data_IF_789336085729
#
_entry.id   IF_789336085729
#
_cell.length_a   1.000
_cell.length_b   1.000
_cell.length_c   1.000
_cell.angle_alpha   90.00
_cell.angle_beta   90.00
_cell.angle_gamma   90.00
#
_symmetry.space_group_name_H-M   'P 1'
#
loop_
_entity.id
_entity.type
_entity.pdbx_description
1 polymer ?
#
# COMPACT_ATOMS: atom_id res chain seq x y z
N UNK A 1 6.24 0.08 2.64
CA UNK A 1 4.67 -0.42 2.19
C UNK A 1 3.62 -0.45 3.64
N UNK A 2 3.68 -0.95 4.48
CA UNK A 2 2.64 -1.04 5.77
C UNK A 2 2.57 0.62 6.16
N UNK A 3 3.20 1.38 6.38
CA UNK A 3 3.06 3.25 6.75
C UNK A 3 1.98 3.48 5.63
N UNK A 4 2.35 3.36 4.44
CA UNK A 4 1.44 3.43 3.22
C UNK A 4 -0.12 3.06 3.22
N UNK A 5 -0.13 2.12 3.51
CA UNK A 5 -0.87 1.46 3.66
C UNK A 5 -2.00 2.28 4.97
N UNK A 6 -1.07 2.09 5.96
CA UNK A 6 -1.96 3.05 7.09
C UNK A 6 -2.02 4.89 7.04
N UNK A 7 -1.64 5.20 6.22
CA UNK A 7 -1.44 6.35 5.87
C UNK A 7 -2.64 7.11 5.17
N UNK A 8 -2.51 6.05 3.22
CA UNK A 8 -3.46 6.59 2.87
C UNK A 8 -4.82 5.70 2.55
N UNK A 9 -4.95 4.37 3.15
CA UNK A 9 -6.32 4.12 3.09
C UNK A 9 -7.21 4.20 4.53
N UNK A 10 -6.67 4.88 5.67
CA UNK A 10 -6.91 4.82 6.72
C UNK A 10 -7.43 3.72 7.85
N UNK A 11 -6.25 3.08 7.18
CA UNK A 11 -6.29 1.17 7.38
C UNK A 11 -5.52 1.44 9.33
N UNK A 12 -6.20 1.36 10.60
CA UNK A 12 -4.99 1.11 11.55
C UNK A 12 -4.34 -0.10 11.54
N UNK A 13 -3.14 -0.42 12.35
CA UNK A 13 -2.74 -1.77 12.23
C UNK A 13 -3.61 -2.79 12.69
N UNK A 14 -4.34 -2.59 13.79
CA UNK A 14 -5.57 -3.64 14.27
C UNK A 14 -6.68 -3.89 13.74
N UNK A 15 -6.95 -3.42 12.62
CA UNK A 15 -8.23 -3.44 11.49
C UNK A 15 -7.59 -3.57 9.96
N UNK A 16 -6.36 -3.57 10.11
CA UNK A 16 -5.83 -4.66 8.84
C UNK A 16 -5.68 -5.80 9.05
N UNK A 17 -4.87 -6.49 9.92
CA UNK A 17 -5.07 -7.77 10.56
C UNK A 17 -6.09 -8.89 10.82
N UNK A 18 -7.49 -7.78 10.93
CA UNK A 18 -8.89 -8.80 10.89
C UNK A 18 -9.27 -8.54 9.74
N UNK A 19 -8.82 -8.68 8.36
CA UNK A 19 -9.23 -8.32 7.10
C UNK A 19 -9.06 -9.94 7.06
N UNK A 20 -9.90 -10.47 6.08
CA UNK A 20 -9.63 -11.87 5.50
C UNK A 20 -7.98 -11.72 4.70
N UNK A 21 -7.54 -13.01 4.81
CA UNK A 21 -5.95 -13.37 4.39
C UNK A 21 -5.75 -12.56 3.22
N UNK A 22 -7.09 -12.89 2.11
CA UNK A 22 -6.90 -12.44 0.60
C UNK A 22 -6.82 -11.09 0.84
N UNK A 23 -7.91 -10.08 1.21
CA UNK A 23 -7.64 -8.59 1.53
C UNK A 23 -6.68 -8.32 2.02
N UNK A 24 -6.21 -9.09 2.55
CA UNK A 24 -4.48 -8.24 3.26
C UNK A 24 -3.13 -8.74 2.09
N UNK A 25 -3.32 -9.63 1.31
CA UNK A 25 -2.13 -10.05 0.12
C UNK A 25 -2.98 -9.23 -1.39
N UNK A 26 -4.35 -8.98 -1.37
CA UNK A 26 -4.36 -8.02 -2.43
C UNK A 26 -3.82 -6.15 -1.97
N UNK A 27 -4.33 -6.07 -0.96
CA UNK A 27 -3.63 -4.48 -0.46
C UNK A 27 -2.23 -4.51 -0.55
N UNK A 28 -1.65 -5.75 -0.06
CA UNK A 28 -0.10 -5.40 -0.14
C UNK A 28 0.70 -5.22 -1.50
N UNK A 29 -0.01 -5.78 -2.50
CA UNK A 29 0.42 -6.27 -3.54
C UNK A 29 0.16 -4.89 -4.66
N UNK A 30 -1.50 -4.78 -4.34
CA UNK A 30 -1.38 -3.12 -4.84
C UNK A 30 -0.60 -2.32 -4.35
N UNK A 31 -0.58 -1.51 -2.72
CA UNK A 31 0.30 -0.65 -2.50
C UNK A 31 1.95 -0.70 -3.11
N UNK A 32 2.40 -1.84 -2.78
CA UNK A 32 3.86 -2.47 -3.89
C UNK A 32 3.69 -1.91 -5.16
N UNK A 33 2.66 -1.88 -6.16
CA UNK A 33 2.65 -1.32 -7.33
C UNK A 33 2.58 0.23 -7.56
N UNK A 34 1.86 0.61 -6.41
CA UNK A 34 1.50 2.23 -6.35
C UNK A 34 2.73 2.60 -5.96
N UNK A 35 3.96 2.42 -4.85
CA UNK A 35 4.87 2.71 -4.50
C UNK A 35 5.90 3.08 -6.03
N UNK A 36 6.26 1.62 -6.52
CA UNK A 36 6.76 1.89 -7.81
C UNK A 36 6.21 2.82 -9.00
N UNK A 37 5.27 2.59 -9.60
CA UNK A 37 4.28 3.54 -10.00
C UNK A 37 5.63 5.17 -9.81
N UNK A 38 5.01 5.48 -8.14
CA UNK A 38 5.13 6.69 -8.22
C UNK A 38 6.91 6.54 -8.16
N UNK A 39 7.89 5.94 -7.89
CA UNK A 39 8.78 5.94 -7.63
C UNK A 39 9.44 6.74 -9.40
N UNK A 40 8.94 5.87 -10.18
CA UNK A 40 9.28 5.93 -11.63
C UNK A 40 8.80 7.19 -12.48
N UNK A 41 7.55 7.47 -11.76
CA UNK A 41 7.51 9.08 -12.31
C UNK A 41 8.22 10.11 -11.61
N UNK A 42 8.72 9.93 -10.55
CA UNK A 42 9.65 10.72 -9.87
C UNK A 42 10.90 10.78 -10.62
N UNK A 43 11.60 9.44 -11.17
CA UNK A 43 12.43 9.38 -11.23
C UNK A 43 12.75 9.96 -13.20
N UNK A 44 11.48 9.73 -13.82
CA UNK A 44 11.31 9.96 -14.93
C UNK A 44 11.34 11.86 -15.28
N UNK A 45 10.74 12.59 -14.52
CA UNK A 45 10.77 14.14 -13.95
C UNK A 45 11.89 15.03 -13.67
N UNK A 46 13.29 14.70 -13.81
CA UNK A 46 14.16 15.11 -13.42
C UNK A 46 15.50 14.94 -14.33
#
# INVERSE_FOLDING_TARGET
MLHAIWTRHHLRPGQFWRLPRGEQLFLMASMELELEAAADSAASSG
#
